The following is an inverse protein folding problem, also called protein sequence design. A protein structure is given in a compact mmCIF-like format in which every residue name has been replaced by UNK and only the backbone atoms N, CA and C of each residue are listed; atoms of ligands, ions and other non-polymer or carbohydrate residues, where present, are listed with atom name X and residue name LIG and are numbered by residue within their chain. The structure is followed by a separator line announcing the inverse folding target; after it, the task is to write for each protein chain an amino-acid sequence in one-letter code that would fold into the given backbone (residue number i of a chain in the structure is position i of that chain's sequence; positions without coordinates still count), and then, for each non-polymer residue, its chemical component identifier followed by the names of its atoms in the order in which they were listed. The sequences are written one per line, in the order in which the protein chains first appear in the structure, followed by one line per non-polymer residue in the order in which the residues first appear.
data_IF_631022688931
#
_entry.id   IF_631022688931
#
_cell.length_a   1.000
_cell.length_b   1.000
_cell.length_c   1.000
_cell.angle_alpha   90.00
_cell.angle_beta   90.00
_cell.angle_gamma   90.00
#
_symmetry.space_group_name_H-M   'P 1'
#
loop_
_entity.id
_entity.type
_entity.pdbx_description
1 polymer ?
#
# COMPACT_ATOMS: atom_id res chain seq x y z
N UNK A 1 -13.27 -7.19 16.67
CA UNK A 1 -11.83 -6.74 17.64
C UNK A 1 -11.04 -5.14 16.60
N UNK A 2 -11.31 -4.29 17.33
CA UNK A 2 -10.21 -3.24 16.71
C UNK A 2 -8.94 -3.47 16.43
N UNK A 3 -8.10 -3.66 15.62
CA UNK A 3 -7.04 -3.53 15.19
C UNK A 3 -6.48 -2.06 15.42
N UNK A 4 -5.76 -1.65 16.12
CA UNK A 4 -5.05 -0.24 16.60
C UNK A 4 -3.79 -0.18 14.95
N UNK A 5 -3.94 0.32 14.52
CA UNK A 5 -3.29 1.43 13.57
C UNK A 5 -1.63 1.61 14.35
N UNK A 6 -1.11 1.35 14.56
CA UNK A 6 0.87 1.08 14.89
C UNK A 6 0.94 2.28 14.03
N UNK A 7 1.24 3.26 15.18
CA UNK A 7 1.68 4.43 15.00
C UNK A 7 3.70 4.56 15.14
N UNK A 8 4.18 5.53 13.80
CA UNK A 8 5.38 5.34 14.07
C UNK A 8 6.39 4.66 14.52
N UNK A 9 5.78 5.94 15.92
CA UNK A 9 6.39 5.89 17.23
C UNK A 9 6.67 4.44 17.78
N UNK A 10 5.37 4.04 18.07
CA UNK A 10 4.79 2.94 18.31
C UNK A 10 6.03 1.62 17.81
N UNK A 11 6.20 1.84 16.84
CA UNK A 11 6.88 0.90 16.03
C UNK A 11 8.60 0.44 16.22
N UNK A 12 8.83 2.01 16.62
CA UNK A 12 10.07 2.27 16.94
C UNK A 12 10.77 1.87 18.24
N UNK A 13 9.28 1.93 18.98
CA UNK A 13 9.27 1.36 20.50
C UNK A 13 9.82 0.21 20.57
N UNK A 14 8.86 -0.78 19.68
CA UNK A 14 8.37 -1.99 20.03
C UNK A 14 9.63 -2.99 19.19
N UNK A 15 11.00 -1.87 18.11
CA UNK A 15 11.69 -2.38 18.10
C UNK A 15 13.08 -2.09 18.37
N UNK A 16 13.15 -1.46 19.88
CA UNK A 16 13.97 -1.42 21.08
C UNK A 16 14.91 0.05 20.13
N UNK A 17 14.47 0.32 19.08
CA UNK A 17 15.03 1.45 18.40
C UNK A 17 14.84 3.01 18.86
N UNK A 18 13.93 3.18 19.66
CA UNK A 18 14.09 4.24 20.98
C UNK A 18 13.30 3.99 21.76
N UNK A 19 13.78 4.28 22.74
CA UNK A 19 12.93 4.31 24.20
C UNK A 19 11.84 5.26 24.09
N UNK A 20 11.11 5.14 24.90
CA UNK A 20 9.56 6.00 25.22
C UNK A 20 10.06 7.34 25.16
N UNK A 21 11.62 7.97 26.91
CA UNK A 21 11.37 8.98 26.75
C UNK A 21 11.93 9.92 25.63
N UNK A 22 12.83 9.10 24.91
CA UNK A 22 13.57 9.96 23.65
C UNK A 22 12.19 10.70 22.48
N UNK A 23 11.09 9.22 22.37
CA UNK A 23 10.27 9.49 21.73
C UNK A 23 9.31 10.47 22.22
N UNK A 24 9.23 11.10 23.63
CA UNK A 24 8.47 11.86 24.01
C UNK A 24 9.38 13.32 23.26
N UNK A 25 10.45 12.95 23.99
CA UNK A 25 11.37 14.19 23.76
C UNK A 25 11.15 15.36 22.47
N UNK A 26 11.15 13.84 21.37
CA UNK A 26 11.17 14.02 20.12
C UNK A 26 9.73 14.79 19.60
N UNK A 27 8.30 14.03 20.33
CA UNK A 27 7.23 14.50 20.25
C UNK A 27 6.84 16.15 21.03
N UNK A 28 7.93 16.30 21.80
CA UNK A 28 7.70 17.73 22.29
C UNK A 28 8.73 18.51 21.78
N UNK A 29 9.18 18.37 20.86
CA UNK A 29 9.72 19.08 19.60
C UNK A 29 9.33 19.40 18.47
N UNK A 30 8.60 18.24 18.07
CA UNK A 30 7.72 18.02 17.24
C UNK A 30 6.08 19.13 17.06
N UNK A 31 6.09 19.01 18.49
CA UNK A 31 4.52 19.93 19.09
C UNK A 31 5.12 21.85 19.27
N UNK A 32 6.02 22.12 19.51
CA UNK A 32 6.91 23.40 19.66
C UNK A 32 7.02 23.71 18.49
N UNK A 33 7.49 22.91 17.31
CA UNK A 33 8.25 23.18 15.98
C UNK A 33 6.76 23.14 15.18
N UNK A 34 6.78 24.39 14.12
CA UNK A 34 5.85 24.51 13.51
C UNK A 34 5.27 23.01 12.32
N UNK A 35 3.65 22.85 12.12
CA UNK A 35 3.28 21.70 11.82
C UNK A 35 4.10 20.79 10.47
N UNK A 36 5.12 21.62 9.79
CA UNK A 36 5.97 20.96 8.93
C UNK A 36 6.96 19.92 8.93
N UNK A 37 7.37 20.04 10.47
CA UNK A 37 8.14 19.04 11.01
C UNK A 37 7.47 17.72 11.43
N UNK A 38 8.28 16.72 10.58
CA UNK A 38 8.01 15.80 10.75
C UNK A 38 8.61 14.70 11.78
N UNK A 39 7.98 13.95 12.31
CA UNK A 39 8.63 13.18 13.36
C UNK A 39 9.86 12.19 13.60
N UNK A 40 9.96 12.00 12.36
CA UNK A 40 10.85 11.03 11.57
C UNK A 40 11.81 12.13 11.17
N UNK A 41 12.03 12.83 10.72
CA UNK A 41 12.83 13.83 10.49
C UNK A 41 13.40 13.96 12.21
N UNK A 42 12.85 14.65 12.71
CA UNK A 42 13.29 15.03 14.32
C UNK A 42 14.00 14.23 14.90
N UNK A 43 13.85 12.00 14.91
CA UNK A 43 14.11 11.30 15.07
C UNK A 43 15.88 11.04 14.80
N UNK A 44 15.86 11.66 13.70
CA UNK A 44 17.24 11.32 12.43
C UNK A 44 17.73 12.63 13.13
N UNK A 45 17.65 14.05 13.36
CA UNK A 45 18.04 15.13 13.78
C UNK A 45 18.76 15.08 15.01
N UNK A 46 18.29 14.38 15.87
CA UNK A 46 18.46 14.09 17.04
C UNK A 46 19.33 12.62 17.24
N UNK A 47 19.69 12.32 16.15
CA UNK A 47 20.42 10.87 15.57
C UNK A 47 20.13 9.83 16.46
N UNK A 48 18.89 9.77 17.04
CA UNK A 48 17.74 8.48 17.56
C UNK A 48 17.59 7.28 16.97
N UNK A 49 17.70 7.76 15.48
CA UNK A 49 17.51 6.79 14.32
C UNK A 49 18.57 7.17 13.18
N UNK A 50 18.70 6.09 12.59
CA UNK A 50 18.90 6.65 10.99
C UNK A 50 17.82 6.33 9.90
N UNK A 51 18.16 6.81 8.77
CA UNK A 51 17.23 6.55 7.96
C UNK A 51 17.08 5.34 7.65
N UNK A 52 17.83 4.25 7.90
CA UNK A 52 17.17 3.18 7.45
C UNK A 52 16.68 2.70 8.14
N UNK A 53 16.34 2.76 9.64
CA UNK A 53 15.62 2.52 10.49
C UNK A 53 14.00 3.48 10.31
N UNK A 54 14.09 4.73 10.03
CA UNK A 54 13.01 5.25 9.75
C UNK A 54 12.49 4.78 8.32
N UNK A 55 12.94 4.29 7.14
CA UNK A 55 12.59 3.17 6.20
C UNK A 55 12.03 2.24 6.68
N UNK A 56 12.34 1.47 7.47
CA UNK A 56 11.97 0.06 8.20
C UNK A 56 10.60 0.21 8.54
N UNK A 57 10.98 1.23 9.80
CA UNK A 57 9.63 2.00 10.44
C UNK A 57 8.46 1.74 9.49
N UNK A 58 8.50 2.94 8.93
CA UNK A 58 7.39 3.48 7.41
C UNK A 58 6.91 2.58 7.06
N UNK A 59 7.35 1.86 6.04
CA UNK A 59 7.53 0.19 5.83
C UNK A 59 6.39 -0.87 6.83
N UNK A 60 6.78 -0.80 7.94
CA UNK A 60 5.86 -1.15 8.89
C UNK A 60 4.76 -0.90 9.58
N UNK A 61 5.09 0.40 9.38
CA UNK A 61 3.71 1.35 9.51
C UNK A 61 2.38 0.96 8.77
N UNK A 62 3.30 1.22 7.62
CA UNK A 62 2.33 0.53 5.91
C UNK A 62 1.79 -0.54 6.42
N UNK A 63 2.79 -1.52 6.60
CA UNK A 63 2.23 -2.97 7.21
C UNK A 63 0.71 -3.43 8.24
N UNK A 64 0.86 -2.73 9.30
CA UNK A 64 0.20 -2.50 10.23
C UNK A 64 -1.16 -1.82 10.18
N UNK A 65 -1.34 -1.21 9.30
CA UNK A 65 -2.39 -0.57 8.80
C UNK A 65 -3.46 -1.48 8.28
N UNK A 66 -4.29 -1.94 8.86
CA UNK A 66 -5.06 -2.67 7.82
C UNK A 66 -6.01 -2.65 6.75
N UNK A 67 -6.23 -1.00 7.05
CA UNK A 67 -6.88 -0.56 6.01
C UNK A 67 -5.47 -0.46 4.34
N UNK A 68 -6.26 -1.62 3.71
CA UNK A 68 -6.00 -1.28 2.36
C UNK A 68 -6.91 0.06 1.70
N UNK A 69 -7.35 0.89 2.45
CA UNK A 69 -8.07 2.08 2.16
C UNK A 69 -6.73 3.09 2.05
N UNK A 70 -5.64 3.17 2.08
CA UNK A 70 -4.79 4.30 2.10
C UNK A 70 -3.86 4.51 0.71
N UNK A 71 -3.94 3.44 0.08
CA UNK A 71 -3.82 3.50 -1.25
C UNK A 71 -4.54 4.39 -2.59
N UNK A 72 -5.53 5.60 -1.67
CA UNK A 72 -6.53 5.61 -2.34
C UNK A 72 -7.52 4.83 -3.55
N UNK A 73 -8.01 3.95 -3.09
CA UNK A 73 -8.66 2.65 -3.41
C UNK A 73 -9.90 2.64 -2.90
N UNK A 74 -10.55 3.93 -2.14
CA UNK A 74 -11.74 4.19 -1.99
C UNK A 74 -12.76 3.72 -2.84
N UNK A 75 -13.45 2.72 -3.11
CA UNK A 75 -13.97 1.62 -3.95
C UNK A 75 -15.52 1.78 -3.22
N UNK A 76 -15.16 2.52 -2.09
CA UNK A 76 -16.84 2.54 -1.14
C UNK A 76 -17.55 3.83 -1.94
N UNK A 77 -17.00 4.11 -3.56
CA UNK A 77 -18.38 4.97 -4.55
C UNK A 77 -18.41 3.37 -5.53
N UNK A 78 -17.81 2.32 -5.58
CA UNK A 78 -18.03 1.27 -5.96
C UNK A 78 -20.13 0.95 -6.45
N UNK A 79 -20.96 1.43 -5.89
CA UNK A 79 -22.27 2.03 -5.45
C UNK A 79 -22.50 2.66 -7.09
N UNK A 80 -21.64 4.09 -7.11
CA UNK A 80 -21.90 4.78 -8.06
C UNK A 80 -21.47 4.31 -9.39
N UNK A 81 -20.11 4.03 -9.54
CA UNK A 81 -20.20 3.10 -10.59
C UNK A 81 -21.02 2.03 -11.10
N UNK A 82 -21.47 1.28 -10.32
CA UNK A 82 -21.89 -0.19 -10.52
C UNK A 82 -23.45 0.82 -11.16
N UNK A 83 -24.13 1.74 -10.35
CA UNK A 83 -25.33 2.50 -10.72
C UNK A 83 -25.46 2.95 -12.27
N UNK A 84 -24.14 3.43 -12.65
CA UNK A 84 -23.51 4.14 -14.12
C UNK A 84 -23.73 3.02 -15.04
N UNK A 85 -22.93 2.00 -14.70
CA UNK A 85 -22.91 1.02 -15.06
C UNK A 85 -24.25 -0.04 -16.06
N UNK A 86 -25.25 -0.09 -14.71
CA UNK A 86 -26.55 -0.77 -14.54
C UNK A 86 -27.16 0.34 -15.97
N UNK A 87 -26.99 1.56 -15.36
CA UNK A 87 -28.02 2.05 -16.18
C UNK A 87 -27.69 2.65 -17.97
N UNK A 88 -26.66 2.31 -18.25
CA UNK A 88 -26.21 2.36 -19.90
C UNK A 88 -25.86 0.88 -19.48
N UNK A 89 -26.13 -0.48 -19.45
CA UNK A 89 -26.17 -1.39 -19.73
C UNK A 89 -26.44 -1.81 -20.81
N UNK A 90 -27.93 -1.71 -21.50
CA UNK A 90 -28.19 -2.25 -22.83
C UNK A 90 -28.11 -1.18 -24.04
N UNK A 91 -27.32 -0.19 -23.76
CA UNK A 91 -26.72 0.78 -24.42
C UNK A 91 -25.52 -0.07 -25.63
N UNK A 92 -25.87 0.55 -26.98
CA UNK A 92 -24.38 0.26 -27.66
C UNK A 92 -23.45 0.57 -27.14
N UNK A 93 -23.20 1.92 -26.30
CA UNK A 93 -22.00 2.79 -26.14
C UNK A 93 -21.35 1.44 -24.94
N UNK A 94 -22.17 0.85 -24.33
CA UNK A 94 -21.91 -0.01 -23.10
C UNK A 94 -20.97 -1.37 -23.61
N UNK A 95 -21.50 -1.67 -25.08
CA UNK A 95 -20.65 -2.77 -25.46
C UNK A 95 -19.04 -2.39 -26.16
N UNK A 96 -18.92 -1.02 -26.65
CA UNK A 96 -17.42 -0.51 -26.88
C UNK A 96 -16.99 -0.32 -25.53
N UNK A 97 -17.67 0.13 -24.66
CA UNK A 97 -16.93 0.36 -23.46
C UNK A 97 -16.08 -1.08 -22.55
N UNK A 98 -16.87 -2.09 -23.03
CA UNK A 98 -16.82 -3.08 -22.09
C UNK A 98 -15.69 -4.41 -23.54
N UNK A 99 -15.55 -3.73 -24.28
CA UNK A 99 -14.52 -3.90 -25.36
C UNK A 99 -13.02 -3.43 -24.67
N UNK A 100 -13.26 -2.06 -24.68
CA UNK A 100 -12.00 -1.38 -24.13
C UNK A 100 -11.43 -1.48 -22.62
N UNK A 101 -12.88 -2.18 -22.03
CA UNK A 101 -11.87 -2.29 -20.70
C UNK A 101 -11.11 -3.76 -20.62
N UNK A 102 -11.99 -4.30 -21.17
CA UNK A 102 -11.26 -5.85 -21.99
C UNK A 102 -9.90 -5.59 -21.85
N UNK A 103 -9.36 -4.80 -22.98
CA UNK A 103 -8.39 -4.18 -23.50
C UNK A 103 -6.98 -4.07 -22.55
N UNK A 104 -7.67 -2.80 -22.28
CA UNK A 104 -7.47 -2.30 -20.88
C UNK A 104 -6.58 -3.25 -19.51
N UNK A 105 -7.60 -4.17 -19.15
CA UNK A 105 -7.13 -5.21 -17.97
C UNK A 105 -6.56 -6.18 -18.85
N UNK A 106 -5.97 -6.18 -19.42
CA UNK A 106 -5.33 -7.25 -20.19
C UNK A 106 -4.08 -6.64 -20.68
N UNK A 107 -3.60 -5.28 -20.97
CA UNK A 107 -2.60 -4.44 -20.42
C UNK A 107 -2.33 -4.20 -19.40
N UNK A 108 -3.18 -4.42 -18.37
CA UNK A 108 -2.39 -3.83 -17.05
C UNK A 108 -2.27 -5.45 -16.71
N UNK A 109 -2.69 -6.50 -16.67
CA UNK A 109 -2.00 -7.94 -16.28
C UNK A 109 -0.65 -7.84 -16.83
N UNK A 110 -0.39 -7.61 -18.07
CA UNK A 110 1.36 -7.71 -18.81
C UNK A 110 2.36 -7.62 -18.00
N UNK A 111 2.31 -6.22 -17.67
CA UNK A 111 3.70 -5.25 -16.56
C UNK A 111 3.21 -5.87 -15.25
N UNK A 112 2.29 -6.16 -14.88
CA UNK A 112 2.23 -6.90 -13.42
C UNK A 112 3.04 -8.61 -13.09
N UNK A 113 2.13 -9.23 -14.58
CA UNK A 113 3.26 -10.61 -14.50
C UNK A 113 4.61 -10.38 -15.20
N UNK A 114 5.12 -9.28 -15.49
CA UNK A 114 6.36 -8.83 -15.86
C UNK A 114 7.40 -8.07 -14.45
N UNK A 115 6.67 -7.44 -13.70
CA UNK A 115 6.92 -7.30 -12.07
C UNK A 115 6.81 -8.49 -11.56
N UNK A 116 6.22 -9.16 -11.66
CA UNK A 116 6.21 -10.61 -10.57
C UNK A 116 7.31 -11.74 -10.73
N UNK A 117 7.52 -11.84 -12.55
CA UNK A 117 9.06 -12.76 -12.79
C UNK A 117 9.74 -11.89 -12.15
N UNK A 118 10.18 -10.99 -12.42
CA UNK A 118 11.33 -9.85 -11.98
C UNK A 118 11.79 -9.83 -10.77
N UNK A 119 10.77 -9.93 -9.90
CA UNK A 119 10.62 -10.08 -8.61
C UNK A 119 10.73 -11.34 -8.17
N UNK A 120 10.13 -12.45 -8.45
CA UNK A 120 10.85 -13.93 -8.62
C UNK A 120 11.90 -14.22 -8.62
N UNK A 121 12.87 -13.75 -9.59
CA UNK A 121 14.27 -13.84 -10.35
C UNK A 121 15.08 -12.93 -8.75
N UNK A 122 14.31 -12.16 -8.50
CA UNK A 122 15.55 -11.01 -7.31
C UNK A 122 15.17 -12.17 -5.86
N UNK A 123 14.14 -12.63 -5.64
CA UNK A 123 14.15 -13.38 -4.53
C UNK A 123 15.19 -14.68 -4.54
N UNK A 124 15.16 -14.86 -5.65
CA UNK A 124 16.22 -16.66 -5.81
C UNK A 124 17.39 -16.17 -5.63
N UNK A 125 18.10 -14.39 -6.34
CA UNK A 125 19.65 -13.75 -6.21
C UNK A 125 19.92 -13.72 -4.31
N UNK A 126 18.64 -12.83 -4.30
CA UNK A 126 19.11 -12.17 -2.67
C UNK A 126 19.04 -13.58 -1.30
N UNK A 127 19.96 -13.26 -0.69
CA UNK A 127 20.52 -13.80 0.44
C UNK A 127 19.01 -13.70 1.18
N UNK A 128 18.49 -14.96 1.90
CA UNK A 128 17.34 -15.17 2.54
C UNK A 128 17.22 -15.05 3.64
N UNK A 129 16.63 -13.54 4.04
CA UNK A 129 16.72 -13.81 5.88
C UNK A 129 15.34 -13.36 5.94
N UNK A 130 14.85 -13.62 7.33
CA UNK A 130 13.39 -13.39 7.38
C UNK A 130 12.58 -11.95 7.21
N UNK A 131 13.68 -10.95 7.11
CA UNK A 131 13.39 -9.71 6.85
C UNK A 131 13.03 -9.34 5.05
N UNK A 132 14.10 -10.06 3.88
CA UNK A 132 14.14 -9.88 2.90
C UNK A 132 13.02 -10.70 2.39
N UNK A 133 12.48 -12.14 2.92
CA UNK A 133 10.98 -12.82 2.62
C UNK A 133 9.72 -12.28 2.78
N UNK A 134 10.18 -11.49 3.89
CA UNK A 134 8.64 -10.28 4.23
C UNK A 134 8.61 -9.31 3.05
N UNK A 135 9.90 -9.22 2.77
CA UNK A 135 9.15 -7.63 1.91
C UNK A 135 8.93 -8.50 0.22
N UNK A 136 9.69 -9.47 0.10
CA UNK A 136 8.95 -10.33 -1.37
C UNK A 136 7.68 -10.84 -0.91
N UNK A 137 6.56 -11.07 0.20
CA UNK A 137 5.61 -11.51 0.23
C UNK A 137 4.84 -9.93 0.07
N UNK A 138 5.16 -8.66 0.72
CA UNK A 138 4.53 -7.74 0.58
C UNK A 138 4.21 -7.31 -1.26
N UNK A 139 5.24 -7.25 -1.91
CA UNK A 139 5.09 -6.95 -3.08
C UNK A 139 4.29 -8.13 -3.80
N UNK A 140 4.40 -9.82 -3.47
CA UNK A 140 3.68 -10.24 -4.44
C UNK A 140 2.44 -9.96 -4.04
N UNK A 141 2.33 -9.67 -2.69
CA UNK A 141 0.67 -9.69 -2.12
C UNK A 141 -0.30 -8.10 -2.90
N UNK A 142 1.01 -7.23 -3.11
CA UNK A 142 0.33 -5.51 -3.66
C UNK A 142 0.19 -6.61 -5.37
N UNK A 143 1.14 -7.56 -5.63
CA UNK A 143 0.74 -7.41 -7.28
C UNK A 143 -0.34 -8.23 -7.78
N UNK A 144 -0.40 -8.97 -6.37
CA UNK A 144 -2.14 -9.80 -6.79
C UNK A 144 -3.58 -9.08 -6.25
N UNK A 145 -2.86 -8.15 -5.80
CA UNK A 145 -4.20 -6.64 -5.28
C UNK A 145 -4.54 -6.24 -6.42
N UNK A 146 -3.40 -5.77 -7.33
CA UNK A 146 -3.47 -5.10 -8.59
C UNK A 146 -4.24 -5.86 -9.56
N UNK A 147 -3.52 -7.22 -9.83
CA UNK A 147 -4.31 -8.07 -10.58
C UNK A 147 -6.14 -8.11 -10.35
N UNK A 148 -6.19 -8.27 -8.98
CA UNK A 148 -7.61 -8.53 -8.22
C UNK A 148 -8.94 -7.11 -8.32
N UNK A 149 -8.29 -6.09 -8.48
CA UNK A 149 -8.74 -4.76 -8.96
C UNK A 149 -8.75 -4.75 -9.96
N UNK A 150 -8.04 -5.42 -11.29
CA UNK A 150 -8.01 -5.00 -12.78
C UNK A 150 -9.08 -6.36 -13.19
N UNK A 151 -9.76 -7.58 -12.11
CA UNK A 151 -10.37 -8.79 -12.62
C UNK A 151 -11.60 -8.17 -12.01
N UNK A 152 -11.96 -7.24 -10.86
CA UNK A 152 -12.99 -6.98 -10.69
C UNK A 152 -13.49 -6.03 -11.45
N UNK A 153 -12.76 -4.81 -11.38
CA UNK A 153 -12.90 -3.97 -12.89
C UNK A 153 -13.97 -4.60 -14.18
N UNK A 154 -13.05 -5.59 -14.87
CA UNK A 154 -13.45 -6.03 -15.85
C UNK A 154 -14.69 -7.25 -15.97
N UNK A 155 -14.93 -7.66 -14.31
CA UNK A 155 -16.18 -8.31 -14.03
C UNK A 155 -17.65 -7.28 -13.94
N UNK A 156 -17.40 -6.07 -13.64
CA UNK A 156 -18.36 -5.20 -13.14
C UNK A 156 -18.89 -4.64 -14.55
N UNK A 157 -18.07 -4.54 -15.46
CA UNK A 157 -18.57 -4.02 -17.26
C UNK A 157 -18.77 -5.32 -18.13
N UNK A 158 -18.48 -6.66 -17.63
CA UNK A 158 -18.69 -7.75 -18.31
C UNK A 158 -19.91 -8.46 -18.27
N UNK A 159 -20.63 -8.24 -17.36
CA UNK A 159 -21.95 -9.45 -16.71
C UNK A 159 -22.97 -8.83 -17.60
N UNK A 160 -22.99 -9.83 -18.43
CA UNK A 160 -24.39 -9.88 -19.55
C UNK A 160 -25.43 -10.63 -18.04
#
# INVERSE_FOLDING_TARGET
MKVFEKRLGQILIDEGKVRLEDLESALSIQEKASPSKLLGGILIELSLISKDDLDLALNRQLLYSPDTNKFGLDLNDDDKIKKLADKYRESEYFEDLNELIGVITHKIRNPLSGISAAVEVLRDKVETSDVTEKFFKMIFKEIDSLEKVAKDLFREFSHK
#
